data_IF_855275240622
#
_entry.id   IF_855275240622
#
_cell.length_a   1.000
_cell.length_b   1.000
_cell.length_c   1.000
_cell.angle_alpha   90.00
_cell.angle_beta   90.00
_cell.angle_gamma   90.00
#
_symmetry.space_group_name_H-M   'P 1'
#
loop_
_entity.id
_entity.type
_entity.pdbx_description
1 polymer ?
#
# COMPACT_ATOMS: atom_id res chain seq x y z
N UNK A 1 -1.80 -23.75 2.75
CA UNK A 1 -2.88 -23.34 3.44
C UNK A 1 -3.62 -24.70 3.90
N UNK A 2 -4.11 -24.66 4.55
CA UNK A 2 -5.04 -25.39 5.04
C UNK A 2 -6.93 -24.66 5.08
N UNK A 3 -7.69 -25.50 4.37
CA UNK A 3 -8.49 -25.01 4.10
C UNK A 3 -9.82 -25.03 5.56
N UNK A 4 -9.07 -25.03 6.79
CA UNK A 4 -9.96 -24.77 7.90
C UNK A 4 -10.62 -24.13 8.45
N UNK A 5 -10.69 -22.95 7.79
CA UNK A 5 -11.60 -21.56 8.25
C UNK A 5 -10.55 -20.93 8.97
N UNK A 6 -9.38 -21.44 9.38
CA UNK A 6 -8.78 -20.19 10.38
C UNK A 6 -8.15 -18.84 9.96
N UNK A 7 -7.80 -18.62 8.91
CA UNK A 7 -7.10 -17.44 7.87
C UNK A 7 -8.41 -17.06 7.40
N UNK A 8 -9.61 -16.78 7.36
CA UNK A 8 -10.81 -16.37 6.85
C UNK A 8 -10.94 -14.79 7.40
N UNK A 9 -10.52 -14.03 6.53
CA UNK A 9 -10.86 -12.70 6.71
C UNK A 9 -9.31 -12.24 7.02
N UNK A 10 -8.05 -13.13 7.49
CA UNK A 10 -6.79 -12.30 7.25
C UNK A 10 -6.59 -11.56 5.91
N UNK A 11 -5.55 -10.44 5.89
CA UNK A 11 -4.81 -10.08 4.72
C UNK A 11 -3.67 -9.87 4.84
N UNK A 12 -2.94 -10.00 4.18
CA UNK A 12 -1.49 -9.24 4.04
C UNK A 12 -1.30 -8.32 4.34
N UNK A 13 0.04 -7.48 5.49
CA UNK A 13 0.20 -6.70 6.12
C UNK A 13 0.67 -6.27 4.86
N UNK A 14 -0.05 -4.94 3.85
CA UNK A 14 0.60 -4.38 3.12
C UNK A 14 2.03 -3.38 3.17
N UNK A 15 2.70 -2.90 2.56
CA UNK A 15 3.86 -2.13 2.55
C UNK A 15 3.52 -0.68 3.01
N UNK A 16 4.26 0.24 3.86
CA UNK A 16 3.58 1.59 4.02
C UNK A 16 4.46 2.16 3.13
N UNK A 17 5.03 1.89 2.38
CA UNK A 17 5.65 3.21 1.26
C UNK A 17 5.00 3.43 0.28
N UNK A 18 5.15 4.22 -0.46
CA UNK A 18 4.25 5.30 -1.75
C UNK A 18 2.70 5.59 -1.54
N UNK A 19 2.79 5.58 -0.36
CA UNK A 19 1.29 5.37 0.34
C UNK A 19 -0.09 7.21 -0.19
N UNK A 20 1.40 8.09 -0.24
CA UNK A 20 0.52 8.98 -0.36
C UNK A 20 -0.41 9.11 -2.09
N UNK A 21 0.30 8.47 -2.77
CA UNK A 21 -0.79 8.18 -4.12
C UNK A 21 -1.30 7.17 -4.01
N UNK A 22 -1.56 6.16 -3.53
CA UNK A 22 -2.13 4.62 -3.56
C UNK A 22 -3.57 4.29 -3.09
N UNK A 23 -4.38 5.64 -3.01
CA UNK A 23 -5.75 5.66 -2.44
C UNK A 23 -6.84 5.42 -3.49
N UNK A 24 -7.86 4.51 -3.14
CA UNK A 24 -8.27 4.51 -1.86
C UNK A 24 -7.89 3.77 -1.03
N UNK A 25 -7.74 3.56 0.30
CA UNK A 25 -7.35 2.29 1.20
C UNK A 25 -7.75 1.22 1.80
N UNK A 26 -7.34 0.03 2.38
CA UNK A 26 -7.84 -0.70 2.64
C UNK A 26 -8.00 -1.90 1.51
N UNK A 27 -7.81 -3.51 1.95
CA UNK A 27 -7.85 -4.77 0.83
C UNK A 27 -9.00 -4.48 0.11
N UNK A 28 -10.11 -3.44 0.14
CA UNK A 28 -11.31 -3.60 -0.28
C UNK A 28 -11.31 -1.99 -0.77
N UNK A 29 -10.90 -1.16 -0.70
CA UNK A 29 -10.80 0.54 -1.09
C UNK A 29 -11.63 1.35 -0.20
N UNK A 30 -12.04 0.80 0.66
CA UNK A 30 -13.20 1.14 1.34
C UNK A 30 -12.82 2.99 2.41
N UNK A 31 -11.80 3.02 2.25
CA UNK A 31 -11.03 4.26 3.02
C UNK A 31 -10.19 5.09 2.17
N UNK A 32 -10.95 6.39 1.83
CA UNK A 32 -10.94 7.71 0.43
C UNK A 32 -9.29 8.45 1.19
N UNK A 33 -8.67 8.36 2.55
CA UNK A 33 -8.03 9.25 2.97
C UNK A 33 -7.12 8.41 4.05
N UNK A 34 -5.99 8.61 4.01
CA UNK A 34 -5.00 8.46 5.02
C UNK A 34 -5.73 8.47 6.79
N UNK A 35 -6.20 9.71 6.57
CA UNK A 35 -6.38 9.98 7.66
C UNK A 35 -7.38 9.28 7.95
N UNK A 36 -8.39 9.00 7.12
CA UNK A 36 -9.67 8.28 7.98
C UNK A 36 -9.49 6.53 8.05
N UNK A 37 -7.87 6.31 7.52
CA UNK A 37 -7.45 4.93 8.07
C UNK A 37 -7.13 5.29 9.59
N UNK A 38 -5.80 6.10 9.76
CA UNK A 38 -5.79 6.59 10.60
C UNK A 38 -6.84 6.46 12.12
N UNK A 39 -7.84 7.66 12.00
CA UNK A 39 -9.02 7.30 12.68
C UNK A 39 -9.45 5.87 12.79
N UNK A 40 -9.66 5.30 11.51
CA UNK A 40 -10.38 3.90 12.25
C UNK A 40 -9.66 2.70 12.73
N UNK A 41 -8.42 3.16 12.75
CA UNK A 41 -6.86 2.18 13.92
C UNK A 41 -7.64 3.04 14.93
N UNK A 42 -8.15 3.85 15.57
CA UNK A 42 -7.69 4.82 16.60
C UNK A 42 -8.93 4.90 17.07
N UNK A 43 -9.89 4.05 16.68
CA UNK A 43 -11.32 3.64 17.53
C UNK A 43 -11.21 2.19 17.78
N UNK A 44 -10.22 1.11 16.95
CA UNK A 44 -9.97 0.11 17.69
C UNK A 44 -10.33 -0.75 15.91
N UNK A 45 -10.15 -0.65 15.20
CA UNK A 45 -10.01 -1.39 13.88
C UNK A 45 -11.50 -1.90 13.35
N UNK A 46 -12.54 -0.85 13.71
CA UNK A 46 -13.79 -1.69 13.16
C UNK A 46 -14.73 -2.75 14.27
N UNK A 47 -15.53 -3.15 13.65
CA UNK A 47 -16.07 -4.61 14.69
C UNK A 47 -16.63 -5.50 13.55
N UNK A 48 -15.61 -6.78 13.38
CA UNK A 48 -15.36 -7.70 12.45
C UNK A 48 -15.57 -9.25 13.94
N UNK A 49 -16.15 -9.98 13.85
CA UNK A 49 -16.09 -11.07 14.37
C UNK A 49 -14.94 -11.76 14.68
N UNK A 50 -13.98 -12.35 13.10
CA UNK A 50 -12.78 -12.42 13.28
C UNK A 50 -11.52 -11.25 13.43
N UNK A 51 -12.13 -10.30 13.76
CA UNK A 51 -10.88 -9.27 14.22
C UNK A 51 -9.75 -9.79 15.09
N UNK A 52 -8.97 -9.50 14.81
CA UNK A 52 -7.16 -9.88 16.11
C UNK A 52 -7.15 -8.86 17.71
N UNK A 53 -7.33 -9.44 18.37
CA UNK A 53 -7.32 -9.27 19.73
C UNK A 53 -6.96 -7.61 20.19
N UNK A 54 -5.74 -7.94 19.68
CA UNK A 54 -4.93 -6.79 19.72
C UNK A 54 -5.02 -5.12 18.99
N UNK A 55 -6.33 -5.49 18.54
CA UNK A 55 -7.00 -4.19 17.51
C UNK A 55 -8.24 -3.22 18.63
N UNK A 56 -7.45 -2.62 19.20
CA UNK A 56 -7.89 -1.81 20.71
C UNK A 56 -8.08 -0.47 20.07
N UNK A 57 -8.94 0.42 20.67
CA UNK A 57 -8.38 1.87 20.62
C UNK A 57 -7.03 2.74 20.89
N UNK A 58 -6.58 3.61 20.17
CA UNK A 58 -5.28 3.79 20.31
C UNK A 58 -5.60 5.12 21.84
N UNK A 59 -6.04 5.68 21.65
CA UNK A 59 -6.63 6.95 22.50
C UNK A 59 -5.87 7.93 21.97
N UNK A 60 -5.15 8.25 20.42
CA UNK A 60 -4.42 8.98 19.94
C UNK A 60 -4.95 10.70 20.21
N UNK A 61 -4.76 11.62 20.51
CA UNK A 61 -5.37 13.01 20.30
C UNK A 61 -5.25 13.27 19.18
N UNK A 62 -6.07 14.47 18.46
CA UNK A 62 -5.95 14.92 17.43
C UNK A 62 -4.40 15.25 16.82
N UNK A 63 -4.17 15.96 17.80
CA UNK A 63 -2.55 16.10 16.81
C UNK A 63 -1.75 15.02 16.59
N UNK A 64 -1.68 14.41 17.54
CA UNK A 64 -1.09 13.01 17.48
C UNK A 64 -1.50 11.91 16.30
N UNK A 65 -2.76 11.72 15.76
CA UNK A 65 -3.26 11.47 14.04
C UNK A 65 -2.51 12.40 13.66
N UNK A 66 -2.84 13.67 13.72
CA UNK A 66 -2.05 14.85 12.15
C UNK A 66 -0.82 14.49 12.11
N UNK A 67 0.18 14.14 13.30
CA UNK A 67 1.68 13.35 13.20
C UNK A 67 2.23 12.50 12.24
N UNK A 68 0.93 11.68 13.01
CA UNK A 68 1.13 10.04 12.44
C UNK A 68 0.77 10.51 10.71
N UNK A 69 -0.64 10.84 10.45
CA UNK A 69 -0.51 11.30 8.80
C UNK A 69 0.86 11.86 8.44
N UNK A 70 1.35 12.46 8.46
CA UNK A 70 2.20 13.49 8.04
C UNK A 70 3.18 12.56 8.03
N UNK A 71 3.71 11.58 8.59
CA UNK A 71 4.65 10.98 9.04
C UNK A 71 4.84 9.65 7.86
N UNK A 72 2.99 8.99 7.49
CA UNK A 72 2.97 8.19 6.55
C UNK A 72 2.97 8.92 5.30
N UNK A 73 2.83 10.19 5.37
CA UNK A 73 2.72 10.63 3.59
C UNK A 73 4.33 10.68 3.32
N UNK A 74 5.10 10.95 4.69
CA UNK A 74 6.58 10.90 4.46
C UNK A 74 7.28 9.79 3.78
N UNK A 75 6.76 8.68 3.75
CA UNK A 75 7.16 7.32 2.68
C UNK A 75 7.02 7.48 1.82
N UNK A 76 6.42 8.79 0.83
CA UNK A 76 6.39 8.51 -0.14
C UNK A 76 7.34 9.72 -1.11
N UNK A 77 7.45 9.55 -1.91
CA UNK A 77 8.25 10.43 -2.95
C UNK A 77 7.43 11.26 -3.57
N UNK A 78 7.51 12.93 -4.60
CA UNK A 78 7.10 13.15 -5.21
C UNK A 78 7.01 11.75 -6.56
N UNK A 79 5.70 12.34 -7.21
CA UNK A 79 5.70 11.66 -8.62
C UNK A 79 6.40 12.26 -9.56
N UNK A 80 6.69 11.07 -10.53
CA UNK A 80 7.81 11.11 -11.33
C UNK A 80 6.57 11.56 -12.28
N UNK A 81 5.98 11.98 -12.59
CA UNK A 81 4.56 12.53 -13.77
C UNK A 81 5.52 13.72 -14.44
N UNK A 82 6.82 14.42 -14.34
CA UNK A 82 7.14 15.59 -15.51
C UNK A 82 7.41 14.92 -16.62
N UNK A 83 7.66 16.04 -17.82
CA UNK A 83 8.22 15.34 -18.96
C UNK A 83 9.39 14.40 -18.74
N UNK A 84 10.44 15.17 -18.35
CA UNK A 84 11.88 14.14 -17.65
C UNK A 84 11.90 13.26 -17.58
N UNK A 85 10.24 12.51 -17.13
CA UNK A 85 10.07 10.89 -16.22
C UNK A 85 9.53 10.19 -17.69
N UNK A 86 8.80 11.06 -18.39
CA UNK A 86 7.99 10.13 -19.70
C UNK A 86 9.19 9.90 -20.91
N UNK A 87 9.50 9.03 -21.03
CA UNK A 87 9.88 8.90 -22.40
C UNK A 87 9.22 8.69 -23.38
N UNK A 88 9.33 9.98 -24.09
CA UNK A 88 9.65 10.38 -25.27
C UNK A 88 8.89 10.03 -26.24
N UNK A 89 10.14 9.12 -26.64
CA UNK A 89 10.15 7.81 -27.54
C UNK A 89 9.78 6.56 -27.95
N UNK A 90 8.88 6.22 -28.95
CA UNK A 90 8.51 5.39 -28.93
C UNK A 90 9.59 4.12 -29.15
N UNK A 91 9.68 3.03 -27.89
CA UNK A 91 10.45 2.29 -28.08
C UNK A 91 10.23 1.25 -28.94
N UNK A 92 10.66 0.93 -29.82
CA UNK A 92 10.71 -0.16 -30.97
C UNK A 92 10.15 -1.26 -30.37
N UNK A 93 8.97 -1.82 -30.67
CA UNK A 93 8.19 -2.90 -29.94
C UNK A 93 9.26 -4.64 -30.34
N UNK A 94 10.35 -3.98 -31.06
CA UNK A 94 11.24 -5.35 -32.17
C UNK A 94 12.12 -6.04 -30.70
N UNK A 95 10.95 -6.19 -30.00
CA UNK A 95 11.83 -7.42 -28.88
C UNK A 95 12.03 -8.82 -29.69
N UNK A 96 13.24 -8.94 -29.76
CA UNK A 96 13.90 -10.14 -30.34
C UNK A 96 14.08 -11.09 -29.07
N UNK A 97 13.50 -12.00 -28.55
CA UNK A 97 13.81 -13.11 -28.18
C UNK A 97 15.37 -13.26 -27.91
N UNK A 98 16.18 -12.99 -26.69
CA UNK A 98 17.75 -13.89 -26.90
C UNK A 98 17.46 -15.42 -27.40
N UNK A 99 17.69 -15.87 -28.55
CA UNK A 99 17.68 -17.11 -28.64
C UNK A 99 18.38 -18.23 -27.65
N UNK A 100 19.45 -17.97 -26.56
CA UNK A 100 20.01 -18.53 -25.78
C UNK A 100 20.57 -18.13 -24.95
N UNK A 101 20.15 -17.33 -24.13
CA UNK A 101 20.43 -16.51 -23.00
C UNK A 101 21.35 -17.15 -22.25
N UNK A 102 21.46 -18.32 -22.42
CA UNK A 102 22.68 -19.25 -21.44
C UNK A 102 24.24 -19.33 -21.82
N UNK A 103 23.82 -19.05 -23.41
CA UNK A 103 25.09 -18.99 -23.75
C UNK A 103 26.27 -17.38 -24.31
N UNK A 104 25.25 -16.31 -24.34
CA UNK A 104 25.90 -15.59 -24.91
C UNK A 104 27.08 -15.16 -23.76
N UNK A 105 28.12 -14.29 -24.13
CA UNK A 105 29.41 -13.81 -22.91
C UNK A 105 28.71 -11.79 -23.13
N UNK A 106 28.67 -11.47 -22.10
CA UNK A 106 27.97 -10.24 -21.91
C UNK A 106 29.41 -9.32 -22.72
#
# INVERSE_FOLDING_TARGET
HYSDGRDMGKFFTPTLRELKQTAPYMHNGMLATLKDVVAFYNKGGGNDPNKDSRLKPLGLSAQEQANLVAFLESLSGDPLTGPEHVYGESISQKYYPIPNWLTVKN
#
